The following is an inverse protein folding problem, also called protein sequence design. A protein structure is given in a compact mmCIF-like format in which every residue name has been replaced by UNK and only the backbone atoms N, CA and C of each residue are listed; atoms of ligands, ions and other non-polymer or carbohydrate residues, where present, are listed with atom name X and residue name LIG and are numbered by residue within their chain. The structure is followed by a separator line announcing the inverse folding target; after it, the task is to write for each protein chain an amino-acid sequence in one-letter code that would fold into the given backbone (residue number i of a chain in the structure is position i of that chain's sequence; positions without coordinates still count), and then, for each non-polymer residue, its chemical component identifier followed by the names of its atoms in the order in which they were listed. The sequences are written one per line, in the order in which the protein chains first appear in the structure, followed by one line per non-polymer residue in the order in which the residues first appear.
data_IF_157239952024
#
_entry.id   IF_157239952024
#
_cell.length_a   1.000
_cell.length_b   1.000
_cell.length_c   1.000
_cell.angle_alpha   90.00
_cell.angle_beta   90.00
_cell.angle_gamma   90.00
#
_symmetry.space_group_name_H-M   'P 1'
#
loop_
_entity.id
_entity.type
_entity.pdbx_description
1 polymer ?
#
# COMPACT_ATOMS: atom_id res chain seq x y z
N UNK A 1 -6.70 9.84 -14.43
CA UNK A 1 -6.98 11.16 -14.05
C UNK A 1 -7.65 10.90 -12.02
N UNK A 2 -7.02 12.21 -11.29
CA UNK A 2 -7.52 11.78 -9.96
C UNK A 2 -8.94 12.15 -9.51
N UNK A 3 -9.22 11.36 -8.26
CA UNK A 3 -10.98 12.03 -7.67
C UNK A 3 -10.88 12.50 -6.61
N UNK A 4 -11.12 14.17 -6.86
CA UNK A 4 -11.06 14.19 -5.60
C UNK A 4 -11.58 14.13 -4.29
N UNK A 5 -12.27 12.90 -4.41
CA UNK A 5 -13.71 12.29 -3.43
C UNK A 5 -12.65 11.18 -2.52
N UNK A 6 -11.84 10.79 -3.15
CA UNK A 6 -10.76 9.62 -3.22
C UNK A 6 -9.56 9.98 -2.30
N UNK A 7 -9.17 9.56 -1.12
CA UNK A 7 -8.92 9.43 -0.29
C UNK A 7 -7.08 8.89 -0.57
N UNK A 8 -7.34 8.52 -1.35
CA UNK A 8 -6.35 7.96 -1.82
C UNK A 8 -5.50 8.47 -2.88
N UNK A 9 -6.65 9.46 -3.83
CA UNK A 9 -5.81 10.13 -4.76
C UNK A 9 -5.26 11.60 -4.21
N UNK A 10 -5.99 11.97 -3.11
CA UNK A 10 -5.56 13.24 -2.29
C UNK A 10 -4.34 13.27 -1.02
N UNK A 11 -4.63 11.66 -0.44
CA UNK A 11 -3.47 11.40 0.62
C UNK A 11 -2.85 12.53 1.22
N UNK A 12 -4.39 13.47 2.04
CA UNK A 12 -4.26 14.50 2.87
C UNK A 12 -3.50 14.83 3.91
N UNK A 13 -3.25 13.06 4.58
CA UNK A 13 -2.69 12.55 6.00
C UNK A 13 -1.78 11.70 5.73
N UNK A 14 -0.28 12.33 5.18
CA UNK A 14 0.51 11.22 4.90
C UNK A 14 1.37 11.04 6.02
N UNK A 15 1.50 9.72 6.85
CA UNK A 15 2.29 9.19 8.06
C UNK A 15 3.74 8.35 7.62
N UNK A 16 4.37 8.57 7.72
CA UNK A 16 5.15 7.75 7.41
C UNK A 16 5.75 7.57 6.23
N UNK A 17 6.37 8.04 5.28
CA UNK A 17 6.38 8.28 4.05
C UNK A 17 7.57 6.93 3.88
N UNK A 18 7.45 5.81 3.39
CA UNK A 18 8.75 4.97 3.28
C UNK A 18 9.73 4.85 2.01
N UNK A 19 8.47 5.25 1.06
CA UNK A 19 8.91 5.41 -0.58
C UNK A 19 8.24 6.09 -1.24
N UNK A 20 8.51 6.67 -2.13
CA UNK A 20 7.69 7.34 -3.59
C UNK A 20 8.58 7.18 -4.44
N UNK A 21 8.00 7.55 -5.36
CA UNK A 21 8.28 7.90 -7.16
C UNK A 21 6.87 8.13 -7.95
N UNK A 22 6.95 8.52 -9.24
CA UNK A 22 6.15 8.87 -9.91
C UNK A 22 4.51 7.68 -9.84
N UNK A 23 4.78 6.73 -9.54
CA UNK A 23 4.20 5.65 -10.38
C UNK A 23 3.65 5.26 -8.86
N UNK A 24 3.99 5.66 -7.78
CA UNK A 24 3.46 4.75 -6.41
C UNK A 24 3.95 5.33 -5.18
N UNK A 25 3.24 5.10 -4.14
CA UNK A 25 4.07 5.81 -3.10
C UNK A 25 3.56 4.41 -2.05
N UNK A 26 4.43 4.21 -0.92
CA UNK A 26 4.28 4.07 0.00
C UNK A 26 4.18 4.21 1.37
N UNK A 27 3.37 4.59 2.48
CA UNK A 27 3.10 5.16 3.61
C UNK A 27 2.53 3.90 4.86
N UNK A 28 2.41 4.20 5.96
CA UNK A 28 1.49 3.76 6.96
C UNK A 28 0.14 4.36 6.62
N UNK A 29 -0.59 2.95 7.01
CA UNK A 29 -1.80 3.25 6.72
C UNK A 29 -2.26 3.79 8.15
N UNK A 30 -3.40 5.02 7.55
CA UNK A 30 -4.30 6.03 9.23
C UNK A 30 -4.78 4.79 9.92
N UNK A 31 -5.27 3.96 9.43
CA UNK A 31 -6.56 3.37 10.50
C UNK A 31 -5.63 1.64 10.72
N UNK A 32 -4.67 1.26 10.19
CA UNK A 32 -4.14 -0.27 10.51
C UNK A 32 -2.67 0.30 11.19
N UNK A 33 -1.93 1.28 10.72
CA UNK A 33 -0.72 1.46 10.82
C UNK A 33 0.56 0.44 10.37
N UNK A 34 0.43 -0.07 9.30
CA UNK A 34 1.00 -0.81 8.63
C UNK A 34 1.32 -0.40 7.28
N UNK A 35 2.29 -1.06 6.44
CA UNK A 35 2.93 0.25 5.40
C UNK A 35 1.96 -0.06 3.90
N UNK A 36 1.66 0.90 3.28
CA UNK A 36 0.30 0.18 2.74
C UNK A 36 0.82 0.91 1.08
N UNK A 37 0.99 -0.14 -0.12
CA UNK A 37 1.59 1.11 -0.82
C UNK A 37 0.17 1.72 -2.09
N UNK A 38 0.00 2.46 -2.71
CA UNK A 38 -0.83 3.31 -3.38
C UNK A 38 -0.18 3.30 -4.58
N UNK A 39 -1.31 2.63 -5.73
CA UNK A 39 -0.90 3.06 -6.82
C UNK A 39 -1.11 4.93 -7.49
N UNK A 40 -0.82 5.33 -7.88
CA UNK A 40 -0.92 7.13 -8.00
C UNK A 40 -2.25 7.48 -8.34
N UNK A 41 -2.21 6.42 -9.77
CA UNK A 41 -3.30 6.54 -10.37
C UNK A 41 -4.84 6.05 -10.16
N UNK A 42 -5.75 6.55 -10.13
CA UNK A 42 -7.43 6.19 -9.59
C UNK A 42 -7.34 5.44 -10.30
N UNK A 43 -7.41 3.88 -10.21
CA UNK A 43 -7.85 2.80 -10.88
C UNK A 43 -7.57 1.49 -10.25
N UNK A 44 -8.14 0.47 -10.82
CA UNK A 44 -8.70 -0.88 -10.29
C UNK A 44 -7.76 -1.65 -11.31
N UNK A 45 -7.69 -1.52 -12.39
CA UNK A 45 -6.70 -2.05 -13.58
C UNK A 45 -5.00 -2.24 -13.08
N UNK A 46 -5.01 -4.01 -13.05
CA UNK A 46 -3.40 -4.10 -12.41
C UNK A 46 -2.85 -4.95 -13.51
N UNK A 47 -2.12 -4.42 -14.19
CA UNK A 47 -1.61 -4.99 -15.79
C UNK A 47 0.04 -5.78 -14.79
N UNK A 48 0.22 -6.72 -15.27
CA UNK A 48 1.40 -7.70 -15.09
C UNK A 48 2.31 -6.95 -14.62
N UNK A 49 2.95 -5.47 -15.40
CA UNK A 49 4.04 -4.59 -15.12
C UNK A 49 3.54 -3.44 -13.42
N UNK A 50 2.95 -3.60 -13.31
CA UNK A 50 2.06 -2.75 -12.51
C UNK A 50 2.31 -3.77 -10.84
N UNK A 51 1.78 -4.81 -11.34
CA UNK A 51 2.03 -5.88 -10.00
C UNK A 51 3.63 -6.37 -9.87
N UNK A 52 4.25 -6.57 -11.11
CA UNK A 52 5.53 -6.83 -10.31
C UNK A 52 6.01 -5.72 -9.27
N UNK A 53 5.96 -4.42 -10.45
CA UNK A 53 6.64 -3.39 -9.42
C UNK A 53 6.07 -3.06 -8.18
N UNK A 54 4.77 -3.17 -7.67
CA UNK A 54 4.16 -3.05 -6.90
C UNK A 54 4.65 -4.12 -5.54
N UNK A 55 4.83 -5.37 -5.88
CA UNK A 55 4.79 -6.22 -5.08
C UNK A 55 6.29 -6.16 -4.60
N UNK A 56 7.60 -5.70 -5.70
CA UNK A 56 8.50 -5.73 -5.36
C UNK A 56 9.13 -4.96 -4.31
N UNK A 57 8.50 -3.52 -4.38
CA UNK A 57 8.43 -2.31 -3.96
C UNK A 57 8.21 -2.55 -2.25
N UNK A 58 7.08 -3.64 -2.45
CA UNK A 58 5.73 -3.71 -0.79
C UNK A 58 6.82 -4.69 0.22
N UNK A 59 7.31 -5.79 -0.72
CA UNK A 59 7.92 -6.24 -0.06
C UNK A 59 9.33 -5.74 0.39
N UNK A 60 9.79 -5.00 -0.53
CA UNK A 60 11.19 -4.59 0.20
C UNK A 60 11.44 -3.70 1.61
N UNK A 61 10.11 -2.72 1.04
CA UNK A 61 9.72 -2.47 2.45
C UNK A 61 9.32 -3.15 3.59
N UNK A 62 8.33 -3.81 3.66
CA UNK A 62 8.34 -4.89 4.49
C UNK A 62 9.36 -5.53 5.24
N UNK A 63 10.37 -6.02 4.82
CA UNK A 63 11.76 -6.94 5.50
C UNK A 63 12.09 -5.16 6.32
N UNK A 64 11.98 -4.20 5.67
CA UNK A 64 12.56 -3.21 6.63
C UNK A 64 11.84 -3.27 7.64
N UNK A 65 10.50 -2.82 7.78
CA UNK A 65 10.00 -2.68 8.62
C UNK A 65 9.85 -4.00 9.66
N UNK A 66 9.42 -4.73 9.56
CA UNK A 66 9.07 -6.00 10.23
C UNK A 66 9.92 -6.83 10.60
N UNK A 67 11.57 -6.85 9.90
CA UNK A 67 12.93 -7.20 10.35
C UNK A 67 12.43 -8.82 9.93
N UNK A 68 12.65 -9.60 11.17
CA UNK A 68 12.85 -11.03 11.34
C UNK A 68 11.50 -11.64 11.09
N UNK A 69 10.36 -10.62 11.74
CA UNK A 69 8.88 -10.90 11.17
C UNK A 69 8.56 -11.55 9.78
N UNK A 70 7.80 -12.87 9.97
CA UNK A 70 6.78 -12.89 8.85
C UNK A 70 5.92 -11.97 8.40
N UNK A 71 5.71 -11.50 7.15
CA UNK A 71 4.76 -10.75 7.04
C UNK A 71 3.85 -11.58 5.47
N UNK A 72 3.25 -10.98 4.91
CA UNK A 72 2.47 -11.00 3.82
C UNK A 72 1.58 -10.07 3.06
N UNK A 73 1.32 -9.69 1.64
CA UNK A 73 1.01 -8.77 1.39
C UNK A 73 -0.39 -9.11 0.91
N UNK A 74 -1.28 -8.09 2.28
CA UNK A 74 -2.67 -8.15 1.73
C UNK A 74 -3.75 -7.36 0.76
N UNK A 75 -3.80 -7.71 -0.91
CA UNK A 75 -4.33 -7.29 -1.44
C UNK A 75 -6.25 -6.62 -1.84
N UNK A 76 -6.07 -7.13 -0.73
CA UNK A 76 -8.06 -7.06 -0.12
C UNK A 76 -8.26 -5.31 -0.33
N UNK A 77 -9.24 -4.91 -1.07
CA UNK A 77 -9.80 -3.61 -1.56
C UNK A 77 -10.79 -3.02 -0.30
N UNK A 78 -10.64 -2.82 0.83
CA UNK A 78 -11.75 -3.37 1.76
C UNK A 78 -12.65 -1.96 1.94
N UNK A 79 -11.57 -0.73 2.72
CA UNK A 79 -12.22 0.42 2.70
C UNK A 79 -12.20 1.28 1.33
N UNK A 80 -11.51 1.58 0.32
CA UNK A 80 -11.57 2.28 -0.81
C UNK A 80 -11.16 1.16 -1.84
N UNK A 81 -12.60 0.29 -2.30
CA UNK A 81 -12.68 -0.52 -3.93
C UNK A 81 -12.09 0.22 -5.03
N UNK A 82 -12.14 1.38 -5.13
CA UNK A 82 -11.88 1.82 -6.70
C UNK A 82 -10.51 2.18 -6.62
N UNK A 83 -9.60 2.37 -5.72
CA UNK A 83 -8.29 2.92 -6.01
C UNK A 83 -7.13 1.76 -5.53
N UNK A 84 -6.64 1.18 -6.48
CA UNK A 84 -5.49 0.37 -6.32
C UNK A 84 -4.53 0.33 -5.45
N UNK A 85 -4.57 -0.26 -4.13
CA UNK A 85 -3.75 -0.30 -3.06
C UNK A 85 -3.68 -1.58 -2.29
N UNK A 86 -2.45 -1.73 -1.41
CA UNK A 86 -2.26 -3.22 -1.00
C UNK A 86 -1.52 -2.93 0.28
N UNK A 87 -1.46 -3.51 1.24
CA UNK A 87 -1.09 -3.31 2.57
C UNK A 87 0.23 -4.83 3.15
N UNK A 88 1.29 -4.33 3.54
CA UNK A 88 2.18 -5.36 4.30
C UNK A 88 1.74 -5.49 5.68
N UNK A 89 1.23 -7.18 6.19
CA UNK A 89 0.70 -7.17 7.36
C UNK A 89 1.87 -8.14 8.32
N UNK A 90 1.91 -7.98 9.54
CA UNK A 90 2.35 -9.37 10.11
C UNK A 90 1.88 -10.06 10.21
N UNK A 91 1.69 -11.49 10.59
CA UNK A 91 1.06 -12.64 11.19
C UNK A 91 1.14 -12.49 11.95
N UNK A 92 1.75 -11.64 12.89
CA UNK A 92 1.56 -11.81 14.39
C UNK A 92 0.24 -10.89 14.75
N UNK A 93 0.48 -9.49 14.49
CA UNK A 93 -0.66 -8.49 14.34
C UNK A 93 -2.16 -9.21 13.62
N UNK A 94 -2.15 -10.62 13.24
CA UNK A 94 -3.47 -10.94 12.94
C UNK A 94 -3.84 -11.77 13.81
N UNK A 95 -3.22 -12.03 14.72
CA UNK A 95 -3.45 -13.23 15.72
C UNK A 95 -4.62 -12.37 17.22
N UNK A 96 -4.21 -11.33 16.92
CA UNK A 96 -5.26 -10.24 17.67
C UNK A 96 -6.71 -10.28 17.21
#
# INVERSE_FOLDING_TARGET
MNNNLCVLCTLEERRNVHYEDDDLIVLDCASCLVPMIVWREHTMELTKKMEIKMTAVLEAIGFKVFGTQKFYIDRQQRAVPNHLHWHARSNLSTAR
#
